data_IF_564408395255
#
_entry.id   IF_564408395255
#
_cell.length_a   1.000
_cell.length_b   1.000
_cell.length_c   1.000
_cell.angle_alpha   90.00
_cell.angle_beta   90.00
_cell.angle_gamma   90.00
#
_symmetry.space_group_name_H-M   'P 1'
#
loop_
_entity.id
_entity.type
_entity.pdbx_description
1 polymer ?
#
# COMPACT_ATOMS: atom_id res chain seq x y z
N UNK A 1 65.55 6.13 22.42
CA UNK A 1 65.76 7.70 21.89
C UNK A 1 64.56 8.04 21.28
N UNK A 2 63.22 7.47 21.11
CA UNK A 2 61.98 7.95 20.71
C UNK A 2 60.88 8.83 21.01
N UNK A 3 61.19 8.68 22.64
CA UNK A 3 60.10 8.89 23.65
C UNK A 3 59.85 10.86 23.70
N UNK A 4 61.27 11.59 23.29
CA UNK A 4 61.42 13.18 23.44
C UNK A 4 61.12 14.03 22.58
N UNK A 5 60.67 13.11 21.28
CA UNK A 5 59.97 14.20 19.75
C UNK A 5 58.52 14.20 19.93
N UNK A 6 58.09 13.33 20.97
CA UNK A 6 56.38 13.74 20.88
C UNK A 6 55.92 14.37 21.39
N UNK A 7 56.24 14.64 22.73
CA UNK A 7 56.51 15.46 23.74
C UNK A 7 56.78 17.27 23.15
N UNK A 8 57.35 17.10 22.54
CA UNK A 8 57.64 18.21 21.49
C UNK A 8 56.54 19.20 20.88
N UNK A 9 56.47 18.09 20.33
CA UNK A 9 54.72 18.14 18.68
C UNK A 9 53.69 17.97 19.89
N UNK A 10 53.11 18.08 21.00
CA UNK A 10 51.76 17.80 21.76
C UNK A 10 52.11 19.25 22.25
N UNK A 11 53.47 19.73 22.76
CA UNK A 11 53.23 21.54 23.46
C UNK A 11 53.33 22.34 22.11
N UNK A 12 53.48 22.41 21.44
CA UNK A 12 53.58 23.17 20.01
C UNK A 12 52.43 23.54 19.48
N UNK A 13 51.29 21.80 19.63
CA UNK A 13 49.85 22.14 19.22
C UNK A 13 48.90 22.85 20.24
N UNK A 14 49.60 22.48 21.65
CA UNK A 14 49.10 23.25 22.92
C UNK A 14 48.86 24.95 22.61
N UNK A 15 50.40 25.39 22.55
CA UNK A 15 50.51 26.92 22.35
C UNK A 15 49.94 27.23 20.78
N UNK A 16 49.33 26.37 19.90
CA UNK A 16 48.65 27.51 19.25
C UNK A 16 47.23 27.52 19.13
N UNK A 17 47.06 26.78 20.47
CA UNK A 17 45.31 27.46 20.77
C UNK A 17 45.28 28.28 22.00
N UNK A 18 46.25 29.47 22.56
CA UNK A 18 46.27 30.16 23.47
C UNK A 18 46.97 31.81 22.82
N UNK A 19 46.86 31.86 21.35
CA UNK A 19 47.15 33.14 21.06
C UNK A 19 45.21 33.69 21.04
N UNK A 20 45.47 34.88 21.71
CA UNK A 20 44.14 35.63 21.66
C UNK A 20 43.95 36.44 20.64
N UNK A 21 43.19 36.22 20.12
CA UNK A 21 43.06 37.06 18.29
C UNK A 21 43.13 36.44 16.91
N UNK A 22 43.57 35.39 16.68
CA UNK A 22 42.88 34.41 15.38
C UNK A 22 41.73 33.87 15.52
N UNK A 23 40.51 34.71 15.59
CA UNK A 23 39.37 33.82 15.13
C UNK A 23 39.63 33.42 13.63
N UNK A 24 39.92 32.74 12.94
CA UNK A 24 39.50 32.06 11.60
C UNK A 24 38.26 32.94 11.15
N UNK A 25 37.83 33.48 10.55
CA UNK A 25 36.73 34.10 10.53
C UNK A 25 36.72 33.12 9.00
N UNK A 26 35.53 32.00 9.21
CA UNK A 26 34.68 30.83 8.94
C UNK A 26 34.52 31.70 7.49
N UNK A 27 35.36 32.00 6.46
CA UNK A 27 34.97 32.56 4.58
C UNK A 27 33.70 32.11 4.95
N UNK A 28 32.74 32.42 4.40
CA UNK A 28 31.49 32.48 3.92
C UNK A 28 31.53 31.45 2.89
N UNK A 29 31.30 30.29 2.52
CA UNK A 29 31.32 29.89 1.37
C UNK A 29 30.20 30.26 0.12
N UNK A 30 30.87 30.66 -1.19
CA UNK A 30 30.17 31.06 -1.87
C UNK A 30 29.73 30.48 -2.96
N UNK A 31 28.59 30.39 -3.81
CA UNK A 31 28.09 29.90 -4.85
C UNK A 31 28.04 31.10 -6.29
N UNK A 32 28.26 30.87 -7.42
CA UNK A 32 27.87 31.88 -8.65
C UNK A 32 26.83 31.51 -8.97
N UNK A 33 25.54 31.61 -8.91
CA UNK A 33 24.61 31.37 -9.93
C UNK A 33 23.57 32.84 -9.87
N UNK A 34 22.41 32.73 -10.75
CA UNK A 34 21.21 33.73 -10.97
C UNK A 34 20.51 33.18 -10.18
N UNK A 35 20.02 34.77 -9.61
CA UNK A 35 18.76 34.66 -8.70
C UNK A 35 17.20 34.79 -9.33
N UNK A 36 16.72 33.54 -9.27
CA UNK A 36 15.15 33.55 -9.79
C UNK A 36 14.24 35.04 -9.61
N UNK A 37 14.51 35.42 -8.17
CA UNK A 37 13.76 36.43 -7.94
C UNK A 37 13.97 37.96 -8.34
N UNK A 38 15.27 38.16 -8.50
CA UNK A 38 15.76 39.43 -9.04
C UNK A 38 16.98 39.41 -10.74
N UNK A 39 16.52 38.16 -11.43
CA UNK A 39 17.10 37.93 -12.22
C UNK A 39 18.60 37.89 -12.38
N UNK A 40 19.48 38.49 -11.07
CA UNK A 40 20.81 38.87 -11.45
C UNK A 40 21.48 37.89 -10.69
N UNK A 41 23.02 37.76 -11.55
CA UNK A 41 24.10 36.80 -11.77
C UNK A 41 24.78 37.76 -10.62
N UNK A 42 25.30 37.08 -9.61
CA UNK A 42 26.53 36.73 -8.58
C UNK A 42 26.59 36.09 -7.53
N UNK A 43 27.69 36.32 -6.48
CA UNK A 43 28.27 34.75 -5.45
C UNK A 43 27.16 35.64 -4.70
N UNK A 44 26.56 34.43 -4.02
CA UNK A 44 25.49 34.18 -3.10
C UNK A 44 26.13 33.63 -2.05
N UNK A 45 25.52 33.74 -0.95
CA UNK A 45 25.87 33.33 0.17
C UNK A 45 25.30 31.73 0.46
N UNK A 46 26.04 30.46 0.69
CA UNK A 46 25.53 29.45 1.02
C UNK A 46 25.37 29.70 2.51
N UNK A 47 23.86 29.51 3.04
CA UNK A 47 23.16 29.55 3.92
C UNK A 47 22.50 27.66 4.37
N UNK A 48 22.58 26.90 3.66
CA UNK A 48 22.28 25.67 4.00
C UNK A 48 21.93 24.96 3.14
N UNK A 49 21.92 23.40 3.51
CA UNK A 49 21.49 22.24 2.35
C UNK A 49 20.34 21.71 3.26
N UNK A 50 19.64 21.41 1.63
CA UNK A 50 18.46 20.40 2.13
C UNK A 50 18.58 19.13 1.39
N UNK A 51 18.07 17.76 1.96
CA UNK A 51 18.16 16.35 1.08
C UNK A 51 17.79 16.59 -0.45
N UNK A 52 17.57 16.25 -1.77
CA UNK A 52 17.40 16.17 -2.89
C UNK A 52 16.88 14.28 -2.81
N UNK A 53 17.73 13.59 -2.86
CA UNK A 53 17.71 12.28 -2.67
C UNK A 53 18.59 11.20 -1.90
N UNK A 54 19.15 9.87 -2.22
CA UNK A 54 20.17 8.94 -1.28
C UNK A 54 21.63 9.92 -1.76
N UNK A 55 21.98 10.06 -2.99
CA UNK A 55 22.75 10.85 -3.37
C UNK A 55 23.24 12.18 -3.12
N UNK A 56 22.22 12.95 -3.23
CA UNK A 56 22.74 14.29 -3.32
C UNK A 56 21.93 15.20 -2.63
N UNK A 57 22.25 16.56 -2.46
CA UNK A 57 21.19 17.75 -1.66
C UNK A 57 21.11 18.77 -2.40
N UNK A 58 20.39 19.51 -1.90
CA UNK A 58 20.17 20.93 -2.74
C UNK A 58 21.01 21.96 -1.65
N UNK A 59 21.95 23.11 -2.38
CA UNK A 59 22.73 23.52 -1.97
C UNK A 59 21.54 25.26 -1.99
N UNK A 60 21.63 25.63 -0.58
CA UNK A 60 20.57 26.76 -0.17
C UNK A 60 21.13 27.99 -0.06
N UNK A 61 20.87 29.31 -0.57
CA UNK A 61 21.89 30.22 -1.34
C UNK A 61 21.14 31.53 -0.72
N UNK A 62 21.66 32.81 -0.66
CA UNK A 62 20.90 34.17 -0.07
C UNK A 62 21.96 34.73 -0.94
N UNK A 63 20.96 35.21 -1.75
CA UNK A 63 20.72 36.36 -3.23
C UNK A 63 21.20 37.53 -2.50
N UNK A 64 22.92 38.10 -2.57
CA UNK A 64 23.27 39.29 -2.18
C UNK A 64 22.54 40.71 -2.39
N UNK A 65 21.64 40.92 -3.69
CA UNK A 65 21.06 42.11 -4.11
C UNK A 65 19.15 42.15 -3.65
N UNK A 66 19.02 41.13 -3.55
CA UNK A 66 17.33 41.05 -3.03
C UNK A 66 16.81 40.47 -1.45
N UNK A 67 18.26 39.70 -0.68
CA UNK A 67 18.53 38.94 0.27
C UNK A 67 16.94 37.57 0.33
N UNK A 68 17.07 37.26 -0.99
CA UNK A 68 15.77 36.01 -1.13
C UNK A 68 16.73 35.02 -0.96
N UNK A 69 16.19 33.54 -0.44
CA UNK A 69 17.24 32.50 -0.23
C UNK A 69 16.39 31.44 -0.76
N UNK A 70 17.26 30.54 -2.23
CA UNK A 70 16.61 29.68 -2.74
C UNK A 70 17.42 28.36 -3.06
N UNK A 71 16.90 27.64 -3.36
CA UNK A 71 17.62 26.76 -3.76
C UNK A 71 19.01 26.85 -4.90
N UNK A 72 19.61 26.30 -4.90
CA UNK A 72 20.35 26.49 -6.62
C UNK A 72 20.11 25.73 -8.13
N UNK A 73 19.40 26.32 -8.43
CA UNK A 73 18.70 25.51 -10.08
C UNK A 73 19.52 25.34 -11.09
N UNK A 74 21.29 25.34 -10.99
CA UNK A 74 22.00 25.26 -12.16
C UNK A 74 21.68 24.22 -13.10
N UNK A 75 20.94 24.07 -13.96
CA UNK A 75 20.49 23.41 -15.19
C UNK A 75 19.22 22.16 -14.38
N UNK A 76 18.72 22.60 -13.55
CA UNK A 76 17.48 21.76 -12.67
C UNK A 76 18.44 20.70 -12.39
N UNK A 77 19.77 20.49 -11.81
CA UNK A 77 19.95 19.38 -10.51
C UNK A 77 20.68 19.97 -9.54
N UNK A 78 20.66 19.00 -8.47
CA UNK A 78 21.29 19.53 -7.17
C UNK A 78 22.97 19.63 -7.54
N UNK A 79 23.50 20.44 -6.89
CA UNK A 79 25.11 20.77 -7.16
C UNK A 79 26.25 20.14 -6.32
N UNK A 80 25.28 19.37 -5.35
CA UNK A 80 26.16 18.88 -4.24
C UNK A 80 26.14 17.40 -3.89
N UNK A 81 26.94 16.35 -3.65
CA UNK A 81 27.02 15.47 -3.29
C UNK A 81 26.78 15.16 -1.68
N UNK A 82 26.05 13.98 -1.28
CA UNK A 82 26.14 13.72 0.25
C UNK A 82 27.67 13.70 0.58
N UNK A 83 27.97 14.03 2.27
CA UNK A 83 29.47 13.64 2.36
C UNK A 83 29.65 13.85 3.59
N UNK A 84 30.76 13.55 3.95
CA UNK A 84 30.75 13.31 5.40
C UNK A 84 30.18 12.05 6.43
N UNK A 85 30.34 11.86 7.75
CA UNK A 85 29.75 11.10 8.45
C UNK A 85 30.92 9.53 8.66
N UNK A 86 31.10 9.26 10.07
CA UNK A 86 32.30 8.19 10.51
C UNK A 86 31.36 7.12 10.47
N UNK A 87 29.52 6.87 10.15
CA UNK A 87 29.35 6.08 10.55
C UNK A 87 29.67 4.65 9.77
N UNK A 88 29.39 3.38 9.87
CA UNK A 88 29.69 2.52 8.72
C UNK A 88 27.93 1.96 8.34
N UNK A 89 28.12 2.20 7.09
CA UNK A 89 26.61 1.72 6.76
C UNK A 89 26.79 0.29 6.53
N UNK A 90 25.30 0.41 6.88
CA UNK A 90 24.41 -1.51 6.77
C UNK A 90 23.46 -1.03 5.72
N UNK A 91 22.92 -2.60 5.44
CA UNK A 91 21.65 -2.33 4.65
C UNK A 91 20.60 -1.68 4.57
N UNK A 92 20.46 -0.94 5.71
CA UNK A 92 18.88 -0.13 6.34
C UNK A 92 19.42 1.27 6.83
N UNK A 93 20.88 1.50 7.54
CA UNK A 93 21.33 3.08 7.37
C UNK A 93 22.71 3.08 6.99
N UNK A 94 22.41 4.58 6.75
CA UNK A 94 23.62 5.20 5.65
C UNK A 94 24.42 5.83 6.46
N UNK A 95 25.26 6.55 6.15
CA UNK A 95 26.07 7.89 7.00
C UNK A 95 25.34 8.85 6.93
N UNK A 96 25.75 9.82 7.93
CA UNK A 96 25.10 11.39 8.18
C UNK A 96 25.67 12.39 7.27
N UNK A 97 24.93 12.67 6.42
CA UNK A 97 25.60 14.10 5.47
C UNK A 97 26.00 14.99 6.80
N UNK A 98 26.96 15.73 6.79
CA UNK A 98 27.97 16.44 7.47
C UNK A 98 27.05 18.10 7.66
N UNK A 99 26.62 18.11 6.22
CA UNK A 99 25.88 19.05 5.73
C UNK A 99 24.33 19.26 5.57
N UNK A 100 23.58 18.47 5.40
CA UNK A 100 22.35 18.56 5.32
C UNK A 100 21.46 17.48 6.61
N UNK A 101 22.60 16.53 7.21
CA UNK A 101 22.11 15.86 8.21
C UNK A 101 21.17 14.32 7.71
N UNK A 102 21.30 14.19 6.46
CA UNK A 102 20.46 13.26 5.93
C UNK A 102 21.26 12.02 5.72
N UNK A 103 20.51 11.11 5.85
CA UNK A 103 21.15 9.43 5.74
C UNK A 103 21.45 9.19 4.22
N UNK A 104 22.49 8.47 3.74
CA UNK A 104 23.10 8.81 2.42
C UNK A 104 23.97 7.32 2.50
N UNK A 105 23.85 6.48 1.32
CA UNK A 105 24.91 5.58 0.80
C UNK A 105 24.57 4.27 1.79
N UNK A 106 23.46 3.85 2.15
CA UNK A 106 22.79 3.03 2.50
C UNK A 106 23.37 1.58 1.88
N UNK A 107 23.39 0.44 1.83
CA UNK A 107 23.90 -0.16 1.15
C UNK A 107 23.00 -1.38 0.38
N UNK A 108 22.19 -1.20 0.99
CA UNK A 108 20.51 -1.93 0.56
C UNK A 108 21.14 -3.50 0.90
N UNK A 109 20.13 -4.17 0.46
CA UNK A 109 20.50 -5.95 1.16
C UNK A 109 20.55 -6.37 -0.07
N UNK A 110 21.91 -7.72 0.24
CA UNK A 110 22.38 -8.46 -1.04
C UNK A 110 21.70 -9.96 -0.77
N UNK A 111 20.26 -9.82 -1.63
CA UNK A 111 19.66 -10.90 -1.42
C UNK A 111 20.38 -12.11 -1.95
N UNK A 112 20.23 -12.95 -1.12
CA UNK A 112 20.36 -14.84 -1.77
C UNK A 112 19.65 -15.55 -2.46
N UNK A 113 19.33 -16.33 -3.04
CA UNK A 113 18.57 -17.70 -3.57
C UNK A 113 17.54 -17.70 -2.89
N UNK A 114 16.48 -17.13 -3.49
CA UNK A 114 14.99 -18.06 -3.10
C UNK A 114 14.98 -19.42 -2.35
N UNK A 115 14.44 -19.52 -1.27
CA UNK A 115 14.15 -21.11 -0.45
C UNK A 115 12.62 -21.31 -0.39
N UNK A 116 12.29 -22.40 -0.64
CA UNK A 116 11.07 -23.08 0.00
C UNK A 116 11.02 -22.99 1.53
N UNK A 117 9.51 -22.23 1.70
CA UNK A 117 9.48 -22.70 3.75
C UNK A 117 8.86 -23.91 3.81
N UNK A 118 8.60 -24.92 3.12
CA UNK A 118 7.96 -26.30 2.95
C UNK A 118 6.77 -26.48 3.44
N UNK A 119 6.52 -25.08 3.42
CA UNK A 119 4.92 -25.15 4.05
C UNK A 119 3.72 -25.01 2.98
N UNK A 120 4.32 -25.44 1.54
CA UNK A 120 3.65 -25.32 0.27
C UNK A 120 2.41 -24.14 -0.04
N UNK A 121 3.43 -22.78 0.31
CA UNK A 121 2.66 -21.84 0.28
C UNK A 121 3.53 -20.64 -0.05
N UNK A 122 4.38 -20.08 0.65
CA UNK A 122 5.74 -19.56 0.47
C UNK A 122 7.06 -19.77 0.37
N UNK A 123 7.84 -19.06 -0.72
CA UNK A 123 9.13 -19.08 -0.36
C UNK A 123 9.63 -17.55 0.31
N UNK A 124 11.25 -17.83 0.22
CA UNK A 124 11.59 -16.64 1.56
C UNK A 124 13.33 -16.60 0.63
N UNK A 125 13.90 -15.32 1.17
CA UNK A 125 15.44 -15.23 0.89
C UNK A 125 16.18 -14.52 2.29
N UNK A 126 17.45 -14.59 2.26
CA UNK A 126 17.69 -13.95 3.29
C UNK A 126 18.95 -13.01 2.60
N UNK A 127 19.34 -12.03 3.37
CA UNK A 127 19.78 -11.01 3.57
C UNK A 127 21.65 -11.50 3.11
N UNK A 128 22.55 -11.62 2.44
CA UNK A 128 23.69 -12.29 2.56
C UNK A 128 25.35 -11.70 3.49
N UNK A 129 24.55 -10.12 3.91
CA UNK A 129 25.14 -9.25 4.85
C UNK A 129 25.88 -9.63 5.51
N UNK A 130 27.08 -9.51 5.97
CA UNK A 130 27.22 -10.10 7.94
C UNK A 130 26.52 -9.00 8.76
N UNK A 131 25.58 -9.58 9.89
CA UNK A 131 25.21 -8.95 10.30
C UNK A 131 23.93 -8.29 10.39
N UNK A 132 23.32 -8.75 9.24
CA UNK A 132 21.76 -8.46 8.92
C UNK A 132 20.95 -9.74 8.77
N UNK A 133 19.97 -9.86 9.38
CA UNK A 133 19.49 -10.74 9.55
C UNK A 133 17.95 -10.93 8.88
N UNK A 134 18.17 -9.92 8.03
CA UNK A 134 16.52 -9.50 6.92
C UNK A 134 16.35 -10.94 6.30
N UNK A 135 15.11 -11.18 6.13
CA UNK A 135 14.41 -11.79 5.41
C UNK A 135 13.30 -11.52 4.87
N UNK A 136 13.49 -11.66 3.26
CA UNK A 136 12.20 -11.37 2.03
C UNK A 136 11.28 -12.37 1.67
N UNK A 137 10.05 -12.45 1.82
CA UNK A 137 9.02 -13.74 1.60
C UNK A 137 8.40 -13.02 0.58
N UNK A 138 7.92 -14.25 -0.03
CA UNK A 138 7.00 -14.00 -1.02
C UNK A 138 5.99 -15.27 -1.28
N UNK A 139 4.59 -15.22 -1.77
CA UNK A 139 4.14 -16.40 -2.53
C UNK A 139 4.15 -17.23 -3.14
N UNK A 140 4.78 -18.81 -3.25
CA UNK A 140 5.06 -19.20 -4.65
C UNK A 140 3.61 -19.45 -5.56
N UNK A 141 4.12 -19.21 -6.93
CA UNK A 141 3.73 -19.08 -7.73
C UNK A 141 4.13 -19.94 -8.87
N UNK A 142 3.57 -19.23 -10.40
CA UNK A 142 4.26 -20.00 -12.07
C UNK A 142 3.46 -21.78 -12.49
N UNK A 143 2.93 -22.16 -11.25
CA UNK A 143 2.58 -23.35 -12.35
C UNK A 143 1.14 -23.36 -12.10
N UNK A 144 0.17 -23.33 -13.62
CA UNK A 144 -1.35 -22.99 -13.81
C UNK A 144 -1.97 -24.40 -13.07
N UNK A 145 -1.23 -25.44 -12.84
CA UNK A 145 -1.88 -26.80 -12.41
C UNK A 145 -2.05 -26.67 -11.10
N UNK A 146 -1.80 -26.03 -10.19
CA UNK A 146 -1.83 -25.62 -9.11
C UNK A 146 -3.03 -25.37 -8.39
N UNK A 147 -4.11 -25.84 -7.67
CA UNK A 147 -5.08 -25.38 -6.79
C UNK A 147 -5.13 -25.53 -5.14
N UNK A 148 -5.99 -25.28 -5.20
CA UNK A 148 -6.45 -25.12 -3.79
C UNK A 148 -6.19 -26.47 -2.81
N UNK A 149 -6.11 -27.79 -3.85
CA UNK A 149 -6.04 -29.28 -3.55
C UNK A 149 -5.20 -29.86 -3.87
N UNK A 150 -4.72 -28.85 -4.97
CA UNK A 150 -3.39 -29.75 -5.70
C UNK A 150 -2.13 -29.26 -5.80
N UNK A 151 -1.10 -29.64 -5.50
CA UNK A 151 0.07 -29.20 -5.38
C UNK A 151 0.36 -28.93 -7.01
N UNK A 152 1.56 -28.12 -7.35
CA UNK A 152 1.96 -27.57 -7.92
C UNK A 152 3.39 -26.90 -7.89
N UNK A 153 4.65 -26.90 -8.88
CA UNK A 153 5.30 -26.38 -8.72
C UNK A 153 6.16 -25.08 -8.45
N UNK A 154 6.12 -24.23 -7.38
CA UNK A 154 7.07 -22.85 -7.61
C UNK A 154 8.20 -22.63 -9.12
N UNK A 155 7.72 -21.93 -9.66
CA UNK A 155 8.33 -21.51 -10.83
C UNK A 155 10.17 -20.52 -10.16
N UNK A 156 9.77 -20.15 -9.24
CA UNK A 156 10.87 -19.17 -8.26
C UNK A 156 12.32 -19.72 -7.61
N UNK A 157 11.33 -20.58 -6.53
CA UNK A 157 12.27 -21.65 -5.97
C UNK A 157 12.06 -23.21 -6.28
N UNK A 158 11.67 -23.37 -6.79
CA UNK A 158 11.07 -25.24 -7.39
C UNK A 158 10.56 -26.03 -6.39
N UNK A 159 10.37 -25.40 -4.84
CA UNK A 159 9.67 -25.23 -4.08
C UNK A 159 7.77 -26.19 -4.67
N UNK A 160 7.24 -27.08 -3.75
CA UNK A 160 5.92 -27.36 -3.90
C UNK A 160 4.95 -26.53 -3.30
N UNK A 161 3.94 -26.00 -3.81
CA UNK A 161 2.48 -24.90 -3.36
C UNK A 161 1.77 -25.48 -3.86
N UNK A 162 0.60 -25.10 -2.84
CA UNK A 162 -1.12 -24.89 -3.32
C UNK A 162 -1.27 -23.53 -3.52
N UNK A 163 -2.18 -23.29 -4.45
CA UNK A 163 -2.50 -21.89 -4.92
C UNK A 163 -4.08 -21.61 -4.06
N UNK A 164 -3.78 -20.26 -4.01
CA UNK A 164 -5.00 -19.42 -3.10
C UNK A 164 -6.26 -20.56 -3.56
N UNK A 165 -7.60 -20.28 -2.32
CA UNK A 165 -8.46 -20.54 -2.98
C UNK A 165 -9.34 -19.55 -3.91
N UNK A 166 -9.82 -19.95 -4.89
CA UNK A 166 -10.93 -19.39 -6.00
C UNK A 166 -11.95 -19.02 -5.28
N UNK A 167 -12.74 -17.67 -5.14
CA UNK A 167 -13.90 -17.36 -4.77
C UNK A 167 -14.88 -16.55 -6.16
N UNK A 168 -15.95 -17.09 -6.35
CA UNK A 168 -16.33 -16.22 -7.85
C UNK A 168 -16.40 -14.80 -7.08
N UNK A 169 -16.00 -13.68 -8.32
CA UNK A 169 -16.55 -12.88 -8.47
C UNK A 169 -17.93 -12.54 -8.67
N UNK A 170 -18.52 -12.24 -7.23
CA UNK A 170 -20.04 -11.98 -6.85
C UNK A 170 -21.13 -12.95 -7.11
N UNK A 171 -22.54 -13.13 -7.25
CA UNK A 171 -23.92 -13.58 -7.05
C UNK A 171 -23.75 -15.27 -6.90
N UNK A 172 -22.86 -15.85 -6.79
CA UNK A 172 -22.66 -17.51 -6.20
C UNK A 172 -22.88 -17.64 -4.64
N UNK A 173 -23.53 -16.88 -4.25
CA UNK A 173 -24.06 -17.19 -2.56
C UNK A 173 -24.47 -18.51 -2.12
N UNK A 174 -23.80 -18.79 -1.12
CA UNK A 174 -24.43 -19.89 0.01
C UNK A 174 -24.85 -19.45 1.35
N UNK A 175 -26.08 -20.20 1.27
CA UNK A 175 -26.66 -19.90 2.49
C UNK A 175 -27.13 -20.83 3.68
N UNK A 176 -27.52 -20.41 4.65
CA UNK A 176 -28.06 -21.83 5.59
C UNK A 176 -29.28 -19.92 6.36
N UNK A 177 -29.91 -21.15 7.75
CA UNK A 177 -30.88 -20.10 8.14
C UNK A 177 -30.14 -18.69 8.53
N UNK A 178 -29.00 -18.50 9.28
CA UNK A 178 -28.47 -17.79 9.96
C UNK A 178 -27.46 -16.73 9.05
N UNK A 179 -26.29 -17.53 8.17
CA UNK A 179 -25.52 -16.84 7.43
C UNK A 179 -25.65 -16.97 6.17
N UNK A 180 -25.13 -16.16 5.32
CA UNK A 180 -24.45 -16.36 3.97
C UNK A 180 -22.94 -15.95 3.82
N UNK A 181 -22.72 -16.60 2.10
CA UNK A 181 -21.06 -16.41 2.16
C UNK A 181 -20.61 -17.20 0.81
N UNK A 182 -19.12 -16.92 0.66
CA UNK A 182 -18.87 -17.49 -0.71
C UNK A 182 -18.30 -18.53 -1.04
N UNK A 183 -18.67 -19.88 -1.37
CA UNK A 183 -17.39 -21.33 -1.48
C UNK A 183 -16.21 -20.83 -2.68
N UNK A 184 -15.08 -21.44 -1.79
CA UNK A 184 -14.48 -21.71 -2.73
C UNK A 184 -14.51 -22.86 -4.41
N UNK A 185 -14.72 -22.02 -5.66
CA UNK A 185 -14.84 -23.15 -7.14
C UNK A 185 -14.10 -24.58 -6.95
N UNK A 186 -13.22 -24.53 -6.45
CA UNK A 186 -12.33 -25.82 -6.33
C UNK A 186 -12.53 -26.55 -5.74
N UNK A 187 -12.53 -26.37 -4.12
CA UNK A 187 -12.53 -27.40 -3.05
C UNK A 187 -14.29 -27.46 -2.47
N UNK A 188 -14.82 -26.39 -2.62
CA UNK A 188 -16.36 -26.29 -2.36
C UNK A 188 -16.39 -25.88 -0.11
N UNK A 189 -15.26 -26.18 0.17
CA UNK A 189 -15.13 -25.97 1.84
C UNK A 189 -14.35 -24.83 2.28
N UNK A 190 -13.86 -24.16 1.71
CA UNK A 190 -13.25 -22.87 2.12
C UNK A 190 -14.51 -21.54 1.98
N UNK A 191 -13.98 -21.13 3.01
CA UNK A 191 -15.89 -19.88 2.86
C UNK A 191 -15.18 -18.58 2.99
N UNK A 192 -15.65 -18.00 2.42
CA UNK A 192 -15.72 -16.04 2.37
C UNK A 192 -16.50 -15.31 2.70
N UNK A 193 -16.19 -13.89 3.25
CA UNK A 193 -17.63 -12.92 3.37
C UNK A 193 -18.90 -13.76 3.66
N UNK A 194 -18.63 -14.47 5.09
CA UNK A 194 -18.97 -14.98 5.62
C UNK A 194 -19.86 -14.09 7.04
N UNK A 195 -21.42 -14.02 6.79
CA UNK A 195 -22.07 -12.89 7.26
C UNK A 195 -23.71 -13.13 7.61
N UNK A 196 -24.19 -12.52 8.66
CA UNK A 196 -25.69 -12.71 8.69
C UNK A 196 -26.32 -12.08 7.88
N UNK A 197 -27.56 -12.86 7.81
CA UNK A 197 -28.55 -12.27 6.66
C UNK A 197 -28.77 -10.40 6.51
N UNK A 198 -28.65 -9.79 6.03
CA UNK A 198 -29.13 -8.37 5.87
C UNK A 198 -30.66 -8.33 4.91
N UNK A 199 -31.49 -8.68 5.30
CA UNK A 199 -32.80 -8.46 4.81
C UNK A 199 -33.36 -7.32 4.66
N UNK A 200 -33.89 -7.19 3.16
CA UNK A 200 -34.00 -6.03 2.90
C UNK A 200 -35.43 -6.03 2.09
N UNK A 201 -36.34 -4.92 1.49
CA UNK A 201 -37.80 -5.29 0.80
C UNK A 201 -36.90 -5.56 -0.87
N UNK A 202 -36.85 -6.23 -1.26
CA UNK A 202 -37.09 -6.75 -2.95
C UNK A 202 -37.52 -7.56 -3.39
N UNK A 203 -38.55 -6.67 -4.33
CA UNK A 203 -39.13 -7.99 -5.27
C UNK A 203 -38.65 -8.92 -5.97
N UNK A 204 -37.86 -9.80 -5.04
CA UNK A 204 -37.25 -11.17 -5.97
C UNK A 204 -38.46 -12.24 -5.61
N UNK A 205 -39.06 -12.75 -7.03
CA UNK A 205 -39.66 -13.76 -7.01
C UNK A 205 -39.34 -15.25 -6.43
N UNK A 206 -37.91 -15.25 -5.80
CA UNK A 206 -38.14 -16.77 -5.17
C UNK A 206 -38.62 -16.36 -3.73
N UNK A 207 -39.03 -15.29 -3.42
CA UNK A 207 -39.48 -14.40 -2.11
C UNK A 207 -41.13 -14.27 -2.51
N UNK A 208 -41.87 -14.04 -3.23
CA UNK A 208 -42.94 -14.24 -3.59
C UNK A 208 -44.02 -14.88 -2.47
N UNK A 209 -44.60 -14.27 -1.83
CA UNK A 209 -45.45 -14.61 -0.95
C UNK A 209 -47.51 -14.80 -1.51
N UNK A 210 -47.82 -13.75 -2.34
CA UNK A 210 -48.89 -13.90 -3.49
C UNK A 210 -48.78 -13.06 -4.22
N UNK A 211 -49.33 -13.31 -5.42
CA UNK A 211 -48.89 -12.37 -6.67
C UNK A 211 -49.98 -11.06 -6.70
N UNK A 212 -49.73 -10.59 -7.42
CA UNK A 212 -51.13 -9.49 -7.42
C UNK A 212 -52.25 -9.96 -8.18
N UNK A 213 -53.26 -8.99 -7.52
CA UNK A 213 -54.53 -9.34 -8.23
C UNK A 213 -55.03 -8.18 -9.03
N UNK A 214 -56.35 -8.66 -9.66
CA UNK A 214 -57.22 -7.60 -10.30
C UNK A 214 -57.24 -5.99 -9.52
N UNK A 215 -57.19 -6.24 -7.76
CA UNK A 215 -57.37 -5.74 -6.81
C UNK A 215 -56.45 -5.53 -5.59
N UNK A 216 -55.72 -6.20 -5.69
CA UNK A 216 -54.73 -6.14 -4.83
C UNK A 216 -53.14 -6.21 -5.41
N UNK A 217 -51.93 -5.58 -4.77
CA UNK A 217 -50.66 -5.87 -5.49
C UNK A 217 -50.44 -6.87 -4.35
N UNK A 218 -48.94 -7.08 -5.40
CA UNK A 218 -48.39 -8.28 -5.01
C UNK A 218 -47.92 -8.60 -3.32
N UNK A 219 -47.54 -9.02 -2.99
CA UNK A 219 -46.93 -9.29 -1.81
C UNK A 219 -45.76 -10.51 -1.54
N UNK A 220 -44.81 -9.84 -0.83
CA UNK A 220 -43.23 -10.53 -1.05
C UNK A 220 -42.73 -10.72 1.09
N UNK A 221 -42.00 -11.67 0.85
CA UNK A 221 -41.23 -11.60 2.21
C UNK A 221 -40.05 -10.86 1.83
N UNK A 222 -39.53 -10.14 2.92
CA UNK A 222 -38.44 -9.56 2.89
C UNK A 222 -36.64 -10.93 2.43
N UNK A 223 -36.29 -10.24 1.87
CA UNK A 223 -35.10 -10.92 1.38
C UNK A 223 -33.81 -10.28 1.74
N UNK A 224 -32.63 -11.84 1.76
CA UNK A 224 -31.42 -11.28 1.78
C UNK A 224 -30.74 -10.60 0.83
N UNK A 225 -30.35 -9.53 0.58
CA UNK A 225 -29.67 -8.41 -0.19
C UNK A 225 -28.38 -8.93 -0.88
N UNK A 226 -27.60 -9.55 -0.18
CA UNK A 226 -26.40 -11.05 -0.98
C UNK A 226 -27.29 -12.50 -1.37
N UNK A 227 -27.91 -13.16 -0.77
CA UNK A 227 -28.48 -14.17 -1.09
C UNK A 227 -29.92 -14.68 -1.77
N UNK A 228 -30.62 -13.92 -1.18
CA UNK A 228 -31.91 -13.87 -1.54
C UNK A 228 -32.49 -15.00 -0.69
N UNK A 229 -31.65 -15.06 0.73
CA UNK A 229 -32.42 -15.90 1.42
C UNK A 229 -33.33 -14.92 2.11
N UNK A 230 -34.96 -16.06 1.98
CA UNK A 230 -36.21 -15.28 2.58
C UNK A 230 -36.31 -15.41 4.12
N UNK A 231 -36.59 -14.09 4.44
CA UNK A 231 -37.26 -13.24 5.70
C UNK A 231 -38.43 -13.89 5.98
N UNK A 232 -38.57 -13.68 7.12
CA UNK A 232 -39.84 -13.69 8.06
C UNK A 232 -40.98 -12.73 7.63
N UNK A 233 -40.52 -11.33 7.96
CA UNK A 233 -41.38 -10.42 7.62
C UNK A 233 -41.85 -9.79 5.95
N UNK A 234 -43.19 -9.52 5.67
CA UNK A 234 -44.04 -9.52 4.67
C UNK A 234 -43.96 -8.00 4.40
N UNK A 235 -43.89 -7.55 3.35
CA UNK A 235 -44.47 -6.33 2.82
C UNK A 235 -44.93 -6.06 1.37
N UNK A 236 -45.69 -5.10 0.73
CA UNK A 236 -46.27 -5.25 -0.15
C UNK A 236 -45.47 -4.09 -1.20
N UNK A 237 -45.44 -4.91 -2.44
CA UNK A 237 -44.58 -4.03 -3.08
C UNK A 237 -45.35 -2.86 -3.51
N UNK A 238 -44.10 -1.54 -3.47
CA UNK A 238 -44.94 -0.39 -3.38
C UNK A 238 -44.70 0.51 -4.65
N UNK A 239 -44.20 -0.54 -5.63
CA UNK A 239 -44.40 -0.23 -7.26
C UNK A 239 -44.90 -1.17 -8.34
N UNK A 240 -45.10 -1.67 -7.86
CA UNK A 240 -46.23 -2.54 -8.87
C UNK A 240 -47.65 -2.41 -7.90
N UNK A 241 -48.59 -1.95 -8.50
CA UNK A 241 -49.79 -2.30 -7.70
C UNK A 241 -50.67 -3.53 -8.28
N UNK A 242 -51.49 -3.45 -8.23
CA UNK A 242 -52.97 -4.29 -8.89
C UNK A 242 -52.72 -4.94 -10.50
N UNK A 243 -52.86 -5.81 -10.34
CA UNK A 243 -52.48 -6.16 -11.82
C UNK A 243 -54.29 -6.48 -12.92
N UNK A 244 -54.08 -5.44 -13.16
CA UNK A 244 -55.95 -5.61 -14.23
C UNK A 244 -56.44 -6.40 -14.92
N UNK A 245 -55.28 -7.44 -14.93
CA UNK A 245 -55.26 -8.71 -15.89
C UNK A 245 -55.34 -9.62 -15.37
N UNK A 246 -55.24 -9.95 -14.30
CA UNK A 246 -55.22 -11.38 -12.91
C UNK A 246 -56.32 -11.41 -12.96
N UNK A 247 -57.87 -11.72 -13.62
CA UNK A 247 -58.65 -11.50 -12.59
C UNK A 247 -58.67 -13.24 -12.87
N UNK A 248 -59.37 -13.65 -11.25
CA UNK A 248 -59.62 -15.28 -11.34
C UNK A 248 -61.55 -15.20 -11.72
N UNK A 249 -61.87 -15.31 -12.85
CA UNK A 249 -63.02 -15.81 -13.77
C UNK A 249 -63.32 -16.99 -13.33
N UNK A 250 -64.37 -16.95 -12.08
CA UNK A 250 -64.73 -18.20 -12.47
C UNK A 250 -66.49 -18.04 -13.34
N UNK A 251 -66.12 -19.05 -14.25
CA UNK A 251 -67.19 -19.16 -15.19
C UNK A 251 -68.24 -19.76 -14.47
N UNK A 252 -69.43 -19.03 -14.29
CA UNK A 252 -71.05 -19.43 -13.78
C UNK A 252 -72.14 -19.67 -15.16
N UNK A 253 -71.91 -20.84 -15.30
CA UNK A 253 -73.16 -21.41 -15.93
C UNK A 253 -74.71 -20.52 -16.19
N UNK A 254 -75.01 -19.88 -17.02
CA UNK A 254 -76.12 -18.99 -17.33
C UNK A 254 -77.68 -19.80 -16.71
N UNK A 255 -77.92 -18.85 -15.13
CA UNK A 255 -79.24 -19.86 -14.89
C UNK A 255 -80.34 -19.86 -16.02
N UNK A 256 -80.86 -20.75 -16.86
CA UNK A 256 -82.03 -20.54 -17.40
C UNK A 256 -83.22 -19.36 -16.75
N UNK A 257 -84.37 -18.78 -17.64
CA UNK A 257 -84.39 -17.76 -17.19
C UNK A 257 -85.50 -18.37 -16.60
N UNK A 258 -86.50 -18.39 -15.22
CA UNK A 258 -87.49 -18.94 -14.33
C UNK A 258 -88.10 -18.26 -14.86
N UNK A 259 -89.46 -18.33 -15.85
CA UNK A 259 -91.00 -18.27 -15.94
C UNK A 259 -91.76 -17.55 -14.83
#
# INVERSE_FOLDING_TARGET
MKKKSFAILLAAALLLCLLPGMALEAKAETIRDICSFCNTRAYHEITGFERYNDVQHWVIHKCPNCGESERSIFLGNPISYHSGGTETPTCTTGKTCAQCGAQYGKLGHDWGAWQSRGNNSAHFRTCQRDGCDAVDTASCSGDSSATCITLGTCSTCGGQYYSAHAFPAGQNWHSDDKNHWLSCTVCHEAKTKMGAHWFVQGAVSVCLKSAATCVAPAVYYTNCDYCYHKGTDTYVDPYNGPDPNNHDLVHHDAKAPTC
#
